data_IF_552433512839
#
_entry.id   IF_552433512839
#
_cell.length_a   1.000
_cell.length_b   1.000
_cell.length_c   1.000
_cell.angle_alpha   90.00
_cell.angle_beta   90.00
_cell.angle_gamma   90.00
#
_symmetry.space_group_name_H-M   'P 1'
#
loop_
_entity.id
_entity.type
_entity.pdbx_description
1 polymer ?
#
# COMPACT_ATOMS: atom_id res chain seq x y z
N UNK A 1 -13.95 -36.30 12.50
CA UNK A 1 -13.45 -35.33 14.44
C UNK A 1 -12.56 -34.67 13.87
N UNK A 2 -12.89 -33.05 14.01
CA UNK A 2 -12.27 -32.23 13.41
C UNK A 2 -11.05 -31.72 13.57
N UNK A 3 -10.35 -30.35 12.88
CA UNK A 3 -9.14 -29.36 13.28
C UNK A 3 -9.85 -28.53 11.65
N UNK A 4 -10.44 -27.60 11.73
CA UNK A 4 -10.52 -26.94 11.01
C UNK A 4 -9.97 -25.18 12.24
N UNK A 5 -9.87 -25.08 12.96
CA UNK A 5 -9.50 -23.90 13.73
C UNK A 5 -8.12 -23.25 13.18
N UNK A 6 -7.29 -23.66 12.32
CA UNK A 6 -6.17 -23.09 11.86
C UNK A 6 -5.46 -23.08 10.20
N UNK A 7 -6.19 -23.29 9.50
CA UNK A 7 -5.83 -22.71 8.39
C UNK A 7 -6.29 -20.69 7.94
N UNK A 8 -5.98 -20.07 9.26
CA UNK A 8 -5.95 -18.70 8.74
C UNK A 8 -4.55 -18.38 8.34
N UNK A 9 -3.55 -19.32 8.02
CA UNK A 9 -2.17 -19.15 7.94
C UNK A 9 -1.50 -19.88 6.71
N UNK A 10 -2.54 -20.08 5.07
CA UNK A 10 -1.53 -20.66 4.67
C UNK A 10 -0.89 -19.44 4.01
N UNK A 11 0.36 -19.30 4.14
CA UNK A 11 1.38 -18.28 2.85
C UNK A 11 1.01 -19.19 1.77
N UNK A 12 0.18 -18.57 0.27
CA UNK A 12 0.14 -19.23 -0.60
C UNK A 12 1.62 -19.16 -0.96
N UNK A 13 1.98 -20.36 -1.69
CA UNK A 13 3.20 -20.52 -2.41
C UNK A 13 3.18 -19.66 -3.57
N UNK A 14 2.25 -19.35 -3.90
CA UNK A 14 1.97 -18.78 -5.04
C UNK A 14 2.22 -16.97 -4.73
N UNK A 15 1.85 -16.62 -3.56
CA UNK A 15 2.20 -14.86 -3.51
C UNK A 15 1.08 -14.44 -3.56
N UNK A 16 0.48 -13.17 -3.11
CA UNK A 16 -0.40 -12.13 -3.11
C UNK A 16 -1.55 -11.99 -4.27
N UNK A 17 -2.73 -12.87 -3.69
CA UNK A 17 -3.61 -12.66 -5.32
C UNK A 17 -4.93 -11.60 -5.23
N UNK A 18 -4.54 -10.85 -5.90
CA UNK A 18 -5.92 -9.67 -5.56
C UNK A 18 -7.31 -10.53 -6.33
N UNK A 19 -8.47 -10.00 -5.12
CA UNK A 19 -9.61 -11.15 -5.55
C UNK A 19 -10.17 -12.72 -5.47
N UNK A 20 -8.63 -12.98 -4.86
CA UNK A 20 -9.08 -14.66 -3.94
C UNK A 20 -8.70 -14.58 -2.59
N UNK A 21 -7.32 -13.43 -2.23
CA UNK A 21 -7.10 -13.86 -0.79
C UNK A 21 -7.04 -12.20 -0.15
N UNK A 22 -7.15 -11.01 -1.25
CA UNK A 22 -7.43 -9.71 -1.08
C UNK A 22 -8.03 -9.00 -1.67
N UNK A 23 -8.90 -8.27 -1.17
CA UNK A 23 -9.81 -7.19 -1.95
C UNK A 23 -8.97 -5.97 -2.72
N UNK A 24 -9.47 -5.89 -3.95
CA UNK A 24 -8.79 -5.40 -5.15
C UNK A 24 -8.49 -3.76 -4.63
N UNK A 25 -10.11 -3.17 -3.67
CA UNK A 25 -10.14 -2.02 -2.98
C UNK A 25 -9.18 -1.80 -2.83
N UNK A 26 -7.81 -2.42 -2.13
CA UNK A 26 -6.77 -2.35 -1.22
C UNK A 26 -5.63 -1.24 -2.08
N UNK A 27 -5.75 -1.36 -3.45
CA UNK A 27 -4.45 -0.90 -4.34
C UNK A 27 -5.51 0.76 -4.71
N UNK A 28 -6.71 0.01 -5.48
CA UNK A 28 -7.72 1.53 -5.83
C UNK A 28 -7.85 2.73 -4.47
N UNK A 29 -8.47 2.10 -3.70
CA UNK A 29 -8.40 2.99 -2.42
C UNK A 29 -7.73 4.24 -2.17
N UNK A 30 -6.17 4.06 -2.46
CA UNK A 30 -5.18 5.32 -1.82
C UNK A 30 -4.77 5.47 -3.02
N UNK A 31 -4.76 4.73 -4.35
CA UNK A 31 -4.56 5.40 -5.94
C UNK A 31 -5.53 6.82 -6.05
N UNK A 32 -6.70 6.36 -5.68
CA UNK A 32 -8.05 7.36 -5.94
C UNK A 32 -7.99 8.00 -5.39
N UNK A 33 -7.06 8.53 -3.71
CA UNK A 33 -7.36 8.98 -2.62
C UNK A 33 -6.28 10.33 -3.05
N UNK A 34 -5.11 9.54 -3.58
CA UNK A 34 -3.94 10.44 -4.11
C UNK A 34 -3.90 11.34 -5.18
N UNK A 35 -4.85 10.57 -6.05
CA UNK A 35 -5.38 11.41 -7.44
C UNK A 35 -6.17 13.11 -7.07
N UNK A 36 -7.17 12.56 -5.97
CA UNK A 36 -8.39 13.22 -5.61
C UNK A 36 -7.30 14.89 -4.99
N UNK A 37 -5.92 14.19 -4.04
CA UNK A 37 -5.08 15.17 -3.41
C UNK A 37 -4.70 16.01 -4.24
N UNK A 38 -4.61 15.95 -5.37
CA UNK A 38 -3.85 17.05 -6.32
C UNK A 38 -4.61 18.41 -6.65
N UNK A 39 -6.25 18.02 -6.26
CA UNK A 39 -7.17 19.29 -5.86
C UNK A 39 -6.77 19.94 -4.54
N UNK A 40 -6.90 21.49 -4.64
CA UNK A 40 -6.57 22.22 -3.31
C UNK A 40 -7.39 21.91 -2.09
N UNK A 41 -7.80 20.45 -1.56
CA UNK A 41 -8.38 20.23 -0.33
C UNK A 41 -7.97 21.10 1.23
N UNK A 42 -9.26 20.94 1.85
CA UNK A 42 -8.75 21.01 3.21
C UNK A 42 -7.47 20.18 3.72
N UNK A 43 -7.09 21.00 4.47
CA UNK A 43 -5.89 20.37 5.58
C UNK A 43 -6.16 18.89 5.81
N UNK A 44 -7.51 18.98 6.55
CA UNK A 44 -8.19 17.59 6.91
C UNK A 44 -7.77 16.05 6.31
N UNK A 45 -8.07 16.91 4.81
CA UNK A 45 -7.93 16.02 4.01
C UNK A 45 -6.55 15.20 3.93
N UNK A 46 -5.63 16.16 3.55
CA UNK A 46 -4.00 15.46 3.47
C UNK A 46 -3.88 14.89 4.75
N UNK A 47 -4.49 15.11 6.40
CA UNK A 47 -4.05 14.32 7.17
C UNK A 47 -4.95 12.95 7.12
N UNK A 48 -5.59 12.83 6.86
CA UNK A 48 -6.36 11.32 6.37
C UNK A 48 -6.07 10.76 5.55
N UNK A 49 -5.54 11.86 4.28
CA UNK A 49 -4.63 10.65 2.96
C UNK A 49 -3.63 10.11 3.86
N UNK A 50 -2.72 10.52 4.45
CA UNK A 50 -1.53 10.30 4.92
C UNK A 50 -1.62 8.94 5.91
N UNK A 51 -2.58 9.41 6.80
CA UNK A 51 -3.00 7.93 7.65
C UNK A 51 -3.70 6.63 6.69
N UNK A 52 -4.18 7.07 5.26
CA UNK A 52 -4.93 5.85 4.11
C UNK A 52 -3.99 5.38 3.83
N UNK A 53 -2.76 6.13 3.47
CA UNK A 53 -1.59 5.47 2.32
C UNK A 53 -0.60 4.93 3.14
N UNK A 54 -0.24 5.46 4.65
CA UNK A 54 0.50 5.07 5.59
C UNK A 54 0.30 3.40 5.85
N UNK A 55 -1.41 3.39 6.29
CA UNK A 55 -1.59 2.49 6.83
C UNK A 55 -1.88 0.82 5.95
N UNK A 56 -2.40 1.68 4.43
CA UNK A 56 -2.22 0.74 3.45
C UNK A 56 -0.91 -0.25 2.97
N UNK A 57 0.19 0.99 2.96
CA UNK A 57 1.48 0.44 2.56
C UNK A 57 2.36 -0.21 3.82
N UNK A 58 2.20 -0.02 5.11
CA UNK A 58 2.16 -0.83 5.95
C UNK A 58 1.87 -2.16 5.87
N UNK A 59 0.86 -2.23 5.45
CA UNK A 59 -0.24 -3.61 5.28
C UNK A 59 0.78 -4.47 4.28
N UNK A 60 0.87 -3.68 3.36
CA UNK A 60 0.83 -4.22 1.92
C UNK A 60 2.60 -4.73 2.40
N UNK A 61 3.28 -3.64 2.93
CA UNK A 61 4.54 -4.31 3.58
C UNK A 61 4.76 -5.64 4.20
N UNK A 62 3.83 -5.58 5.64
CA UNK A 62 3.86 -6.56 5.95
C UNK A 62 3.81 -7.98 5.59
N UNK A 63 2.58 -7.85 4.57
CA UNK A 63 1.89 -8.91 3.52
C UNK A 63 3.16 -9.76 3.12
N UNK A 64 3.80 -8.54 2.04
CA UNK A 64 5.20 -9.02 1.40
C UNK A 64 6.22 -9.72 2.27
N UNK A 65 6.33 -9.35 3.34
CA UNK A 65 7.87 -9.61 4.19
C UNK A 65 7.34 -10.81 4.25
N UNK A 66 5.59 -11.02 4.93
CA UNK A 66 5.60 -12.54 5.55
C UNK A 66 5.44 -13.65 3.58
N UNK A 67 4.76 -13.27 2.86
CA UNK A 67 5.06 -14.40 1.45
C UNK A 67 6.59 -14.62 1.59
N UNK A 68 7.39 -14.05 1.13
CA UNK A 68 8.86 -13.99 1.19
C UNK A 68 9.51 -14.71 2.51
N UNK A 69 8.98 -15.27 3.11
CA UNK A 69 9.28 -16.30 4.22
C UNK A 69 10.44 -15.37 5.30
N UNK A 70 9.94 -14.20 5.33
CA UNK A 70 10.87 -13.04 6.47
C UNK A 70 11.89 -12.42 5.88
N UNK A 71 11.92 -12.71 4.44
CA UNK A 71 12.75 -11.82 3.63
C UNK A 71 12.44 -10.61 3.34
N UNK A 72 13.04 -9.48 3.30
CA UNK A 72 12.68 -7.92 2.72
C UNK A 72 13.04 -7.50 1.34
N UNK A 73 11.86 -7.92 0.38
CA UNK A 73 11.87 -7.27 -0.92
C UNK A 73 11.94 -6.23 -1.71
N UNK A 74 12.53 -5.70 -2.64
CA UNK A 74 12.22 -4.71 -2.89
C UNK A 74 10.94 -3.93 -2.72
N UNK A 75 9.83 -4.98 -2.84
CA UNK A 75 8.77 -3.90 -2.70
C UNK A 75 8.67 -3.78 -0.90
N UNK A 76 9.08 -4.68 -0.46
CA UNK A 76 8.80 -4.12 0.90
C UNK A 76 9.65 -2.99 1.12
N UNK A 77 10.68 -2.52 0.86
CA UNK A 77 11.67 -1.84 0.93
C UNK A 77 10.50 -0.20 0.30
N UNK A 78 10.22 -0.75 -0.82
CA UNK A 78 9.04 0.63 -1.28
C UNK A 78 8.20 0.99 -0.88
N UNK A 79 7.26 0.10 -0.31
CA UNK A 79 6.34 0.49 0.23
C UNK A 79 6.95 1.07 1.71
N UNK A 80 7.85 0.63 2.61
CA UNK A 80 8.21 1.24 3.50
C UNK A 80 9.27 2.59 4.05
N UNK A 81 9.34 2.72 2.52
CA UNK A 81 9.88 4.25 2.26
C UNK A 81 8.85 5.16 2.26
N UNK A 82 7.50 4.67 1.40
CA UNK A 82 6.14 5.46 1.24
C UNK A 82 5.64 5.52 2.76
N UNK A 83 5.62 4.28 3.60
CA UNK A 83 5.19 4.70 5.24
C UNK A 83 5.63 5.77 5.83
N UNK A 84 7.27 6.00 5.61
CA UNK A 84 8.13 6.78 6.24
C UNK A 84 7.50 8.20 6.01
N UNK A 85 7.62 8.48 4.20
CA UNK A 85 7.15 9.49 3.78
C UNK A 85 5.70 10.14 4.19
N UNK A 86 4.47 9.02 4.29
CA UNK A 86 3.80 9.45 4.32
C UNK A 86 3.29 9.95 6.38
N UNK A 87 4.22 9.42 6.90
CA UNK A 87 4.16 9.18 8.55
C UNK A 87 2.94 10.52 8.95
N UNK A 88 1.90 10.10 9.34
CA UNK A 88 1.19 11.41 9.94
C UNK A 88 1.69 12.09 10.87
N UNK A 89 3.18 11.26 12.17
CA UNK A 89 3.49 12.02 12.84
C UNK A 89 4.78 13.51 12.61
N UNK A 90 5.26 13.25 11.28
CA UNK A 90 6.20 14.11 10.94
C UNK A 90 5.74 14.88 9.67
N UNK A 91 5.20 16.03 9.83
CA UNK A 91 4.67 16.77 8.76
C UNK A 91 6.02 17.26 8.40
N UNK A 92 5.92 16.76 6.78
CA UNK A 92 7.05 17.33 5.91
C UNK A 92 6.86 18.83 4.87
N UNK A 93 7.28 19.14 5.17
CA UNK A 93 6.93 21.08 4.30
C UNK A 93 7.53 20.16 3.19
N UNK A 94 6.99 20.29 2.15
CA UNK A 94 7.31 20.03 0.66
C UNK A 94 6.48 21.25 -0.30
N UNK A 95 7.05 21.71 -1.24
CA UNK A 95 6.18 22.45 -1.88
C UNK A 95 5.21 21.77 -2.30
N UNK A 96 3.75 22.09 -3.04
CA UNK A 96 2.73 21.74 -3.39
C UNK A 96 3.15 20.84 -4.82
N UNK A 97 3.90 21.14 -5.71
CA UNK A 97 4.29 20.53 -6.84
C UNK A 97 5.12 19.30 -6.70
N UNK A 98 6.29 19.22 -5.21
CA UNK A 98 6.71 18.21 -4.95
C UNK A 98 6.00 17.06 -4.52
N UNK A 99 4.75 17.29 -3.66
CA UNK A 99 3.91 16.53 -3.00
C UNK A 99 3.19 15.83 -4.42
N UNK A 100 2.70 16.80 -5.53
CA UNK A 100 1.70 16.08 -6.20
C UNK A 100 2.68 14.94 -7.13
N UNK A 101 3.86 15.23 -7.40
CA UNK A 101 4.83 14.22 -7.94
C UNK A 101 5.29 12.69 -6.81
N UNK A 102 5.43 13.36 -5.97
CA UNK A 102 5.18 12.54 -5.05
C UNK A 102 3.96 11.21 -4.77
N UNK A 103 2.96 12.10 -4.88
CA UNK A 103 1.57 11.31 -5.06
C UNK A 103 1.35 10.31 -5.87
N UNK A 104 1.81 11.47 -7.18
CA UNK A 104 1.37 10.52 -8.35
C UNK A 104 2.47 9.16 -9.00
N UNK A 105 4.10 9.29 -8.30
CA UNK A 105 4.66 8.36 -8.49
C UNK A 105 4.33 7.14 -7.34
N UNK A 106 4.12 7.39 -5.96
CA UNK A 106 2.78 6.34 -5.10
C UNK A 106 1.75 5.98 -5.76
N UNK A 107 0.92 6.36 -6.25
CA UNK A 107 -0.13 5.65 -7.10
C UNK A 107 0.52 4.91 -8.13
N UNK A 108 1.26 5.64 -9.15
CA UNK A 108 1.86 4.49 -9.69
C UNK A 108 2.27 3.36 -9.50
N UNK A 109 3.36 3.76 -7.99
CA UNK A 109 3.56 2.44 -7.44
C UNK A 109 2.20 1.45 -6.91
N UNK A 110 1.19 1.74 -6.27
CA UNK A 110 0.21 0.80 -6.24
C UNK A 110 -0.59 0.19 -7.33
N UNK A 111 -0.35 1.03 -8.08
CA UNK A 111 -1.07 0.67 -10.13
C UNK A 111 -0.16 -0.61 -10.48
N UNK A 112 1.27 -0.48 -10.08
CA UNK A 112 2.41 -1.17 -10.99
C UNK A 112 2.41 -2.82 -9.94
N UNK A 113 2.59 -2.35 -8.28
CA UNK A 113 2.22 -3.75 -7.87
C UNK A 113 1.36 -4.30 -7.72
N UNK A 114 -0.11 -3.89 -7.82
CA UNK A 114 -1.57 -4.39 -8.72
C UNK A 114 -0.84 -5.57 -10.04
N UNK A 115 -0.75 -4.52 -10.99
CA UNK A 115 -0.27 -5.04 -12.21
C UNK A 115 0.13 -6.38 -12.08
N UNK A 116 1.48 -6.43 -11.29
CA UNK A 116 2.36 -7.53 -11.12
C UNK A 116 1.83 -8.39 -10.73
N UNK A 117 0.92 -8.42 -9.76
CA UNK A 117 -0.17 -9.07 -8.77
C UNK A 117 -0.71 -9.87 -9.56
N UNK A 118 -1.40 -9.48 -10.49
CA UNK A 118 -2.47 -10.02 -11.34
C UNK A 118 -1.46 -10.55 -12.95
N UNK A 119 -0.55 -10.17 -12.75
CA UNK A 119 0.20 -11.02 -14.08
C UNK A 119 0.93 -12.37 -13.41
N UNK A 120 1.03 -12.55 -12.25
CA UNK A 120 1.04 -13.87 -11.28
C UNK A 120 0.31 -14.76 -10.86
N UNK A 121 -0.45 -14.34 -11.20
CA UNK A 121 -1.71 -15.18 -10.37
C UNK A 121 -2.44 -16.12 -11.68
#
# INVERSE_FOLDING_TARGET
MGDFSNDRYRPTPRGLRPGADLSEWIWFVPAGALVLAILPLPYVYYMGLRWLVAGTSIFLAWKEYDLHGRSANSYCWIFGAITVLFNPILPVFLPKLAWVVIDLVVAATFIGHYRLRIANS
#
